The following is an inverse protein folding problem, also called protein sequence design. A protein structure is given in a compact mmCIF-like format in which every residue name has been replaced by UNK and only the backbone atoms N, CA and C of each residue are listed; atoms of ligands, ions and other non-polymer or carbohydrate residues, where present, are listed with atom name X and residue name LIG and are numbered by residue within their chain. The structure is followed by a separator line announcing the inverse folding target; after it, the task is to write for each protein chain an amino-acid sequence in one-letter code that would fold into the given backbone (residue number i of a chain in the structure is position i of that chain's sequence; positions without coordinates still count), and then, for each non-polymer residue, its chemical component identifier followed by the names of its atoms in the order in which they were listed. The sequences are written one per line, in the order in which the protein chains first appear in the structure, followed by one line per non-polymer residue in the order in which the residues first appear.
data_IF_942977964645
#
_entry.id   IF_942977964645
#
_cell.length_a   1.000
_cell.length_b   1.000
_cell.length_c   1.000
_cell.angle_alpha   90.00
_cell.angle_beta   90.00
_cell.angle_gamma   90.00
#
_symmetry.space_group_name_H-M   'P 1'
#
loop_
_entity.id
_entity.type
_entity.pdbx_description
1 polymer ?
#
# COMPACT_ATOMS: atom_id res chain seq x y z
N UNK A 1 11.07 5.71 44.95
CA UNK A 1 11.66 5.55 43.72
C UNK A 1 11.00 5.08 42.55
N UNK A 2 10.26 5.89 42.44
CA UNK A 2 9.50 5.39 40.95
C UNK A 2 9.96 5.92 39.25
N UNK A 3 10.43 5.00 38.53
CA UNK A 3 10.43 4.63 37.72
C UNK A 3 10.23 5.29 36.91
N UNK A 4 9.48 6.32 36.05
CA UNK A 4 8.43 6.97 35.12
C UNK A 4 9.26 6.47 33.57
N UNK A 5 8.62 4.85 33.29
CA UNK A 5 8.54 4.23 31.69
C UNK A 5 7.96 5.21 31.03
N UNK A 6 9.42 6.22 30.78
CA UNK A 6 8.63 7.18 29.52
C UNK A 6 8.58 6.65 28.23
N UNK A 7 7.29 5.65 27.86
CA UNK A 7 6.64 5.41 26.61
C UNK A 7 7.48 5.94 25.56
N UNK A 8 8.48 5.59 24.95
CA UNK A 8 8.98 6.91 23.61
C UNK A 8 8.04 6.23 22.56
N UNK A 9 7.06 7.56 22.70
CA UNK A 9 6.45 7.76 21.35
C UNK A 9 6.78 7.91 20.15
N UNK A 10 7.18 6.82 19.66
CA UNK A 10 8.31 6.29 18.43
C UNK A 10 7.58 7.65 17.13
N UNK A 11 8.50 8.50 17.24
CA UNK A 11 7.84 9.91 15.96
C UNK A 11 7.62 9.36 14.84
N UNK A 12 6.14 9.59 14.42
CA UNK A 12 6.03 9.48 12.55
C UNK A 12 6.68 9.51 11.84
N UNK A 13 7.30 10.98 11.65
CA UNK A 13 8.14 11.15 10.66
C UNK A 13 9.40 10.30 10.31
N UNK A 14 9.63 9.34 11.43
CA UNK A 14 11.13 7.97 10.82
C UNK A 14 9.99 7.23 9.97
N UNK A 15 8.88 6.72 10.73
CA UNK A 15 7.93 5.75 9.63
C UNK A 15 8.08 6.26 8.25
N UNK A 16 7.22 7.73 7.98
CA UNK A 16 6.77 8.11 6.92
C UNK A 16 8.43 8.37 6.16
N UNK A 17 9.73 8.79 6.51
CA UNK A 17 11.07 8.60 5.60
C UNK A 17 10.70 7.16 5.35
N UNK A 18 10.63 6.17 6.15
CA UNK A 18 11.15 5.32 5.60
C UNK A 18 10.45 4.55 4.29
N UNK A 19 9.05 4.64 4.50
CA UNK A 19 7.92 4.29 3.42
C UNK A 19 7.76 5.34 2.37
N UNK A 20 8.54 6.50 2.08
CA UNK A 20 8.82 7.51 1.05
C UNK A 20 10.13 6.81 0.71
N UNK A 21 11.24 6.43 1.76
CA UNK A 21 12.39 5.61 0.37
C UNK A 21 11.89 4.73 -0.28
N UNK A 22 11.26 4.18 0.38
CA UNK A 22 10.75 2.49 -0.62
C UNK A 22 10.02 2.89 -1.33
N UNK A 23 9.25 3.63 -1.34
CA UNK A 23 8.43 4.24 -2.45
C UNK A 23 8.77 4.76 -3.85
N UNK A 24 10.32 5.54 -3.53
CA UNK A 24 11.23 5.94 -4.14
C UNK A 24 12.03 5.13 -5.11
N UNK A 25 12.57 4.31 -4.39
CA UNK A 25 13.38 3.02 -5.05
C UNK A 25 12.83 2.40 -5.44
N UNK A 26 11.25 2.11 -5.44
CA UNK A 26 10.26 1.39 -6.40
C UNK A 26 9.79 1.84 -7.86
N UNK A 27 9.84 3.21 -7.98
CA UNK A 27 9.63 3.53 -8.81
C UNK A 27 11.22 3.99 -9.68
N UNK A 28 12.57 4.01 -9.28
CA UNK A 28 13.14 4.36 -9.16
C UNK A 28 13.62 2.86 -10.73
N UNK A 29 13.31 1.97 -9.75
CA UNK A 29 13.71 0.15 -10.09
C UNK A 29 12.28 -0.25 -11.49
N UNK A 30 11.59 0.90 -10.85
CA UNK A 30 10.07 0.62 -12.35
C UNK A 30 10.60 1.45 -13.88
N UNK A 31 11.25 2.58 -13.74
CA UNK A 31 11.72 3.24 -14.33
C UNK A 31 13.17 2.51 -15.47
N UNK A 32 13.76 2.22 -14.72
CA UNK A 32 15.07 1.02 -14.67
C UNK A 32 15.01 -0.34 -14.30
N UNK A 33 13.99 -1.17 -15.71
CA UNK A 33 13.41 -2.55 -15.27
C UNK A 33 14.88 -3.61 -15.47
N UNK A 34 16.20 -3.24 -16.06
CA UNK A 34 17.40 -3.88 -16.18
C UNK A 34 18.31 -3.73 -15.21
N UNK A 35 18.30 -2.73 -14.18
CA UNK A 35 19.10 -2.04 -12.98
C UNK A 35 19.49 -3.66 -12.17
N UNK A 36 18.68 -4.74 -12.01
CA UNK A 36 19.24 -5.75 -11.43
C UNK A 36 19.58 -7.12 -12.53
N UNK A 37 19.79 -6.33 -13.49
CA UNK A 37 20.35 -7.54 -14.54
C UNK A 37 19.10 -8.68 -15.25
N UNK A 38 17.49 -8.87 -14.57
CA UNK A 38 17.43 -9.54 -15.22
C UNK A 38 15.77 -8.82 -14.67
N UNK A 39 14.92 -8.45 -15.98
CA UNK A 39 13.88 -7.31 -15.50
C UNK A 39 12.31 -8.27 -14.60
N UNK A 40 12.60 -9.50 -15.11
CA UNK A 40 11.28 -10.18 -13.87
C UNK A 40 11.52 -10.23 -12.69
N UNK A 41 12.84 -10.01 -12.06
CA UNK A 41 13.23 -9.98 -10.52
C UNK A 41 13.15 -8.15 -10.63
N UNK A 42 13.83 -7.35 -11.42
CA UNK A 42 13.73 -6.22 -11.03
C UNK A 42 12.24 -5.33 -10.91
N UNK A 43 11.44 -5.97 -11.23
CA UNK A 43 9.72 -5.71 -11.34
C UNK A 43 9.22 -6.00 -10.51
N UNK A 44 9.70 -7.32 -10.20
CA UNK A 44 9.04 -7.76 -8.78
C UNK A 44 9.32 -7.30 -7.56
N UNK A 45 10.66 -7.24 -7.05
CA UNK A 45 11.43 -6.03 -5.86
C UNK A 45 10.90 -4.49 -5.91
N UNK A 46 10.51 -4.27 -7.24
CA UNK A 46 10.04 -3.21 -7.65
C UNK A 46 8.69 -3.03 -6.89
N UNK A 47 7.91 -3.99 -7.04
CA UNK A 47 6.08 -4.04 -6.95
C UNK A 47 6.31 -4.15 -5.47
N UNK A 48 7.28 -5.02 -4.52
CA UNK A 48 7.27 -5.44 -3.21
C UNK A 48 7.35 -4.31 -2.56
N UNK A 49 8.62 -3.52 -2.90
CA UNK A 49 8.70 -2.32 -2.25
C UNK A 49 7.73 -1.23 -2.09
N UNK A 50 6.82 -1.20 -3.78
CA UNK A 50 6.10 0.18 -3.81
C UNK A 50 4.77 -0.41 -2.64
N UNK A 51 4.44 -1.48 -2.78
CA UNK A 51 3.40 -2.11 -1.77
C UNK A 51 3.65 -2.40 -0.41
N UNK A 52 5.01 -2.26 -0.22
CA UNK A 52 4.93 -2.35 1.59
C UNK A 52 4.93 -0.61 1.73
N UNK A 53 5.99 0.38 0.50
CA UNK A 53 6.21 2.02 0.98
C UNK A 53 4.52 2.46 1.15
N UNK A 54 3.86 2.08 0.40
CA UNK A 54 2.11 2.35 0.35
C UNK A 54 1.69 1.95 1.79
N UNK A 55 1.91 0.62 2.04
CA UNK A 55 1.05 0.40 3.51
C UNK A 55 1.73 0.83 4.44
N UNK A 56 3.26 1.44 4.76
CA UNK A 56 3.68 1.55 5.67
C UNK A 56 3.10 3.40 5.81
N UNK A 57 3.83 4.07 4.78
CA UNK A 57 3.03 5.19 4.61
C UNK A 57 1.84 5.35 5.15
N UNK A 58 0.40 4.50 4.83
CA UNK A 58 -0.72 4.44 5.15
C UNK A 58 -0.73 4.02 6.78
N UNK A 59 -0.34 3.50 6.93
CA UNK A 59 0.22 3.50 9.15
C UNK A 59 0.53 4.60 9.31
N UNK A 60 1.42 5.25 9.17
CA UNK A 60 1.85 6.46 9.80
C UNK A 60 1.70 7.63 9.67
N UNK A 61 0.48 7.67 8.29
CA UNK A 61 -0.19 8.67 8.06
C UNK A 61 -1.62 8.28 9.23
N UNK A 62 -1.85 7.44 9.50
CA UNK A 62 -2.88 7.11 10.45
C UNK A 62 -3.03 7.78 11.86
N UNK A 63 -1.47 7.24 12.18
CA UNK A 63 -0.96 7.53 13.51
C UNK A 63 -0.65 9.50 13.72
N UNK A 64 -0.49 10.03 12.76
CA UNK A 64 -0.57 11.34 12.74
C UNK A 64 -1.64 12.50 12.90
N UNK A 65 -3.13 11.41 12.43
CA UNK A 65 -3.88 12.23 12.05
C UNK A 65 -5.26 12.02 13.25
N UNK A 66 -4.50 10.92 13.63
CA UNK A 66 -5.94 10.58 15.22
C UNK A 66 -6.16 9.10 15.59
N UNK A 67 -6.64 9.43 16.57
CA UNK A 67 -7.02 7.33 17.13
C UNK A 67 -8.45 7.07 16.12
N UNK A 68 -8.99 7.30 15.43
CA UNK A 68 -9.70 7.05 14.94
C UNK A 68 -9.56 6.10 13.59
N UNK A 69 -10.13 4.62 13.50
CA UNK A 69 -9.50 4.49 12.24
C UNK A 69 -10.00 4.82 10.91
N UNK A 70 -8.98 5.43 9.65
CA UNK A 70 -9.33 6.76 8.88
C UNK A 70 -9.86 5.54 8.13
N UNK A 71 -9.63 4.00 7.67
CA UNK A 71 -9.30 3.31 6.60
C UNK A 71 -8.38 3.38 5.95
N UNK A 72 -7.56 4.03 6.21
CA UNK A 72 -6.35 4.22 5.07
C UNK A 72 -5.61 2.49 5.09
N UNK A 73 -5.38 2.37 6.31
CA UNK A 73 -4.95 0.76 7.01
C UNK A 73 -5.48 -0.21 6.27
N UNK A 74 -7.01 0.00 6.42
CA UNK A 74 -7.58 -1.68 5.70
C UNK A 74 -7.48 -1.28 4.23
N UNK A 75 -7.22 -0.08 3.35
CA UNK A 75 -7.68 0.07 1.87
C UNK A 75 -6.37 -0.34 1.79
N UNK A 76 -5.37 0.26 2.23
CA UNK A 76 -3.86 -0.54 1.99
C UNK A 76 -3.46 -1.59 2.02
N UNK A 77 -4.28 -2.27 3.13
CA UNK A 77 -3.62 -3.58 3.92
C UNK A 77 -5.01 -4.56 2.59
N UNK A 78 -5.73 -4.21 2.36
CA UNK A 78 -6.72 -5.00 0.91
C UNK A 78 -5.79 -5.22 -0.36
N UNK A 79 -5.44 -3.46 -1.02
CA UNK A 79 -4.71 -3.65 -2.19
C UNK A 79 -3.27 -4.44 -1.98
N UNK A 80 -2.83 -4.52 -0.88
CA UNK A 80 -1.84 -5.08 -0.73
C UNK A 80 -1.73 -6.66 -1.22
N UNK A 81 -3.40 -7.28 -0.38
CA UNK A 81 -3.51 -8.45 -0.61
C UNK A 81 -3.65 -8.98 -2.33
N UNK A 82 -4.56 -7.57 -3.01
CA UNK A 82 -5.11 -7.87 -4.62
C UNK A 82 -3.65 -7.81 -5.02
N UNK A 83 -2.50 -7.10 -4.96
CA UNK A 83 -1.50 -7.24 -5.71
C UNK A 83 -1.03 -8.79 -5.41
N UNK A 84 -0.28 -9.05 -4.43
CA UNK A 84 -0.01 -10.54 -3.86
C UNK A 84 -0.86 -11.59 -4.54
N UNK A 85 -2.10 -11.66 -4.23
CA UNK A 85 -2.98 -12.26 -5.50
C UNK A 85 -2.78 -12.15 -6.86
N UNK A 86 -2.53 -11.18 -7.48
CA UNK A 86 -2.29 -10.94 -8.70
C UNK A 86 -0.32 -11.26 -9.27
N UNK A 87 0.38 -11.40 -8.14
CA UNK A 87 1.57 -11.83 -8.42
C UNK A 87 1.34 -13.34 -8.57
N UNK A 88 1.18 -13.77 -7.83
CA UNK A 88 0.92 -15.35 -7.63
C UNK A 88 0.24 -16.10 -8.55
N UNK A 89 -1.27 -15.42 -8.54
CA UNK A 89 -1.96 -16.39 -9.57
C UNK A 89 -1.00 -16.30 -10.78
N UNK A 90 -0.47 -15.47 -11.44
CA UNK A 90 0.54 -15.36 -12.85
C UNK A 90 1.50 -16.16 -12.55
N UNK A 91 2.05 -16.51 -11.94
CA UNK A 91 3.63 -17.53 -11.70
C UNK A 91 3.28 -18.92 -11.35
N UNK A 92 1.99 -18.98 -10.34
CA UNK A 92 2.26 -20.63 -10.07
C UNK A 92 0.62 -21.49 -11.01
N UNK A 93 0.53 -22.11 -11.57
CA UNK A 93 -0.32 -23.39 -11.85
C UNK A 93 -0.75 -24.08 -10.84
N UNK A 94 -1.79 -23.88 -10.08
CA UNK A 94 -2.39 -25.48 -9.85
C UNK A 94 -3.80 -25.33 -8.75
N UNK A 95 -4.30 -26.20 -8.92
CA UNK A 95 -5.85 -26.00 -8.65
C UNK A 95 -5.40 -25.88 -6.56
N UNK A 96 -4.61 -26.43 -5.91
CA UNK A 96 -4.80 -26.31 -4.32
C UNK A 96 -4.05 -24.50 -4.38
N UNK A 97 -3.61 -23.80 -5.28
CA UNK A 97 -2.79 -22.83 -5.13
C UNK A 97 -4.05 -21.42 -5.67
N UNK A 98 -4.70 -22.08 -5.99
CA UNK A 98 -6.13 -21.25 -6.64
C UNK A 98 -7.13 -21.34 -5.97
N UNK A 99 -7.03 -22.21 -5.09
CA UNK A 99 -8.29 -22.03 -3.58
C UNK A 99 -7.63 -21.69 -2.34
N UNK A 100 -6.06 -21.35 -2.02
CA UNK A 100 -5.81 -20.31 -1.73
C UNK A 100 -5.79 -19.06 -1.67
N UNK A 101 -5.64 -18.95 -3.41
CA UNK A 101 -5.21 -17.53 -3.24
C UNK A 101 -6.94 -16.55 -4.02
N UNK A 102 -7.95 -17.91 -3.65
CA UNK A 102 -9.71 -17.00 -3.82
C UNK A 102 -9.54 -16.61 -2.62
N UNK A 103 -8.89 -17.18 -1.31
CA UNK A 103 -8.88 -16.59 0.18
C UNK A 103 -8.23 -15.16 0.30
N UNK A 104 -6.84 -14.88 0.03
CA UNK A 104 -6.12 -13.62 -0.63
C UNK A 104 -7.19 -12.59 -1.45
N UNK A 105 -7.41 -13.13 -2.59
CA UNK A 105 -8.73 -12.17 -3.06
C UNK A 105 -9.55 -11.78 -2.40
N UNK A 106 -10.24 -12.90 -1.70
CA UNK A 106 -11.39 -12.15 -0.36
C UNK A 106 -10.78 -11.11 0.57
N UNK A 107 -9.77 -11.71 0.95
CA UNK A 107 -9.42 -10.06 2.14
C UNK A 107 -9.13 -9.15 1.43
N UNK A 108 -8.11 -9.12 0.33
CA UNK A 108 -8.15 -8.11 -0.46
C UNK A 108 -9.38 -7.50 -0.76
N UNK A 109 -10.60 -7.80 -1.40
CA UNK A 109 -11.72 -7.39 -2.24
C UNK A 109 -11.98 -6.23 -0.46
N UNK A 110 -12.37 -7.11 0.56
CA UNK A 110 -13.18 -6.89 1.53
C UNK A 110 -11.96 -5.43 2.46
N UNK A 111 -10.76 -5.60 2.16
CA UNK A 111 -10.08 -4.48 2.88
C UNK A 111 -10.21 -3.56 1.76
N UNK A 112 -9.90 -3.71 0.75
CA UNK A 112 -10.06 -2.38 -0.21
C UNK A 112 -11.48 -1.82 0.22
N UNK A 113 -12.29 -3.02 0.25
CA UNK A 113 -14.05 -2.41 0.27
C UNK A 113 -14.44 -1.57 1.41
N UNK A 114 -14.00 -2.04 2.14
CA UNK A 114 -14.30 -1.28 3.64
C UNK A 114 -13.50 0.27 4.19
N UNK A 115 -11.76 -0.35 3.39
CA UNK A 115 -11.26 0.91 3.61
C UNK A 115 -11.58 2.15 2.83
N UNK A 116 -12.32 1.69 1.36
CA UNK A 116 -12.49 3.22 0.49
C UNK A 116 -13.41 3.71 1.08
N UNK A 117 -14.92 2.69 2.18
CA UNK A 117 -16.00 3.10 2.43
C UNK A 117 -15.58 3.97 3.82
N UNK A 118 -15.07 3.25 4.58
CA UNK A 118 -14.42 4.12 5.88
C UNK A 118 -13.70 5.09 5.20
N UNK A 119 -13.08 5.40 4.39
CA UNK A 119 -12.54 6.54 3.81
C UNK A 119 -13.71 8.13 3.39
N UNK A 120 -14.22 7.66 2.93
CA UNK A 120 -15.78 7.98 2.21
C UNK A 120 -16.16 8.74 3.27
N UNK A 121 -16.63 8.00 4.04
CA UNK A 121 -17.62 8.35 5.36
C UNK A 121 -17.17 9.39 5.79
N UNK A 122 -15.34 8.99 6.10
CA UNK A 122 -14.77 9.87 7.25
C UNK A 122 -14.66 11.41 6.30
N UNK A 123 -13.97 10.94 4.92
CA UNK A 123 -13.90 12.69 4.11
C UNK A 123 -15.22 13.52 4.30
N UNK A 124 -16.36 12.66 4.37
CA UNK A 124 -17.51 13.48 3.61
C UNK A 124 -18.28 13.77 4.95
N UNK A 125 -18.30 13.57 5.97
CA UNK A 125 -18.70 13.73 7.30
C UNK A 125 -18.34 14.27 8.29
N UNK A 126 -17.34 14.09 8.81
CA UNK A 126 -16.50 14.28 9.71
C UNK A 126 -15.55 15.38 9.57
N UNK A 127 -14.72 15.64 8.56
CA UNK A 127 -14.33 17.02 8.73
C UNK A 127 -14.33 18.27 8.37
N UNK A 128 -13.96 19.08 9.64
CA UNK A 128 -14.14 20.30 9.12
C UNK A 128 -12.83 21.16 9.10
N UNK A 129 -11.49 20.73 9.29
CA UNK A 129 -10.39 21.38 8.58
C UNK A 129 -9.73 21.03 7.56
N UNK A 130 -10.24 22.07 6.49
CA UNK A 130 -9.40 21.72 4.97
C UNK A 130 -8.16 21.42 4.72
N UNK A 131 -6.93 21.85 5.89
CA UNK A 131 -5.83 21.23 5.38
C UNK A 131 -5.76 20.02 5.53
N UNK A 132 -6.00 19.24 6.41
CA UNK A 132 -6.11 17.73 6.75
C UNK A 132 -7.59 17.30 5.76
N UNK A 133 -8.39 17.47 5.23
CA UNK A 133 -8.78 16.88 3.87
C UNK A 133 -7.96 17.10 2.80
N UNK A 134 -7.44 18.02 2.99
CA UNK A 134 -6.25 17.80 1.51
C UNK A 134 -4.89 16.49 1.57
N UNK A 135 -4.37 16.38 2.52
CA UNK A 135 -2.98 15.23 3.25
C UNK A 135 -3.92 14.13 2.91
N UNK A 136 -4.92 14.23 3.52
CA UNK A 136 -5.90 12.47 3.56
C UNK A 136 -6.52 12.44 2.10
N UNK A 137 -6.79 13.58 0.87
CA UNK A 137 -7.09 13.09 0.12
C UNK A 137 -5.80 12.97 -1.19
N UNK A 138 -4.67 13.51 -1.12
CA UNK A 138 -3.67 13.17 -1.69
C UNK A 138 -2.86 11.82 -0.94
N UNK A 139 -3.24 11.37 -0.03
CA UNK A 139 -2.79 10.17 0.05
C UNK A 139 -3.63 8.90 -0.44
N UNK A 140 -5.04 9.15 -0.60
CA UNK A 140 -5.86 8.57 -1.04
C UNK A 140 -5.66 8.33 -2.92
N UNK A 141 -5.46 9.42 -3.25
CA UNK A 141 -4.82 9.66 -4.64
C UNK A 141 -3.22 8.65 -4.61
N UNK A 142 -2.80 9.08 -3.84
CA UNK A 142 -1.42 7.87 -3.59
C UNK A 142 -1.22 6.79 -3.68
N UNK A 143 -2.30 6.03 -2.94
CA UNK A 143 -2.72 4.40 -3.21
C UNK A 143 -3.59 4.33 -4.36
N UNK A 144 -4.20 4.87 -4.95
CA UNK A 144 -4.87 4.58 -6.00
C UNK A 144 -4.05 4.57 -7.42
N UNK A 145 -3.16 5.52 -7.53
CA UNK A 145 -2.02 5.28 -8.59
C UNK A 145 -0.90 4.42 -8.33
N UNK A 146 -0.53 4.22 -6.93
CA UNK A 146 0.74 3.15 -6.55
C UNK A 146 0.11 1.86 -7.22
N UNK A 147 -1.06 1.20 -7.22
CA UNK A 147 -1.67 0.46 -7.19
C UNK A 147 -1.74 0.27 -8.44
N UNK A 148 -2.78 1.54 -9.33
CA UNK A 148 -2.67 1.34 -10.92
C UNK A 148 -1.23 1.37 -11.22
N UNK A 149 -0.52 1.49 -10.48
CA UNK A 149 1.27 1.46 -11.64
C UNK A 149 1.25 0.46 -11.50
N UNK A 150 1.26 -0.76 -10.21
CA UNK A 150 1.73 -1.61 -10.25
C UNK A 150 0.54 -2.62 -10.97
N UNK A 151 -0.30 -2.46 -11.16
CA UNK A 151 -1.12 -3.23 -12.62
C UNK A 151 -0.87 -3.09 -13.54
N UNK A 152 -0.08 -2.03 -14.33
CA UNK A 152 0.70 -1.29 -15.28
C UNK A 152 2.01 -1.92 -15.70
N UNK A 153 2.82 -2.12 -14.77
CA UNK A 153 3.81 -2.81 -14.50
C UNK A 153 3.74 -4.52 -15.07
N UNK A 154 2.85 -4.90 -14.66
CA UNK A 154 2.86 -5.77 -14.57
C UNK A 154 2.06 -6.19 -16.31
N UNK A 155 1.31 -5.57 -16.86
CA UNK A 155 0.92 -5.46 -17.87
C UNK A 155 1.96 -5.16 -18.87
N UNK A 156 2.48 -4.60 -18.64
CA UNK A 156 3.82 -4.00 -19.52
C UNK A 156 4.72 -5.58 -19.34
N UNK A 157 5.22 -6.09 -18.41
CA UNK A 157 6.17 -6.77 -18.53
C UNK A 157 5.62 -8.27 -19.08
N UNK A 158 4.51 -8.46 -19.33
CA UNK A 158 3.95 -9.32 -19.77
C UNK A 158 3.78 -9.36 -21.55
N UNK A 159 4.16 -8.26 -22.07
CA UNK A 159 3.60 -7.75 -23.50
C UNK A 159 1.93 -8.02 -24.10
N UNK A 160 1.14 -7.53 -23.26
CA UNK A 160 -0.20 -7.54 -23.27
C UNK A 160 -0.38 -6.25 -24.09
N UNK A 161 0.63 -5.48 -24.01
CA UNK A 161 0.50 -4.07 -24.84
C UNK A 161 2.00 -4.22 -25.80
#
# INVERSE_FOLDING_TARGET
MTSKNVEKKKEPLGGIAVAISMILVALFLFFNPSYLGIVIVTNTVSTVLMVIGIIGLSIEINKIIGEKPLGFDDAGLGFAFLVFWVIIYHYFDGVIINWILLLFLFFGLYGSVLGIAKIINFVSFEVHNTKQKWLRFAVFIIQVLGFGATILQYLTSFKLM
#
